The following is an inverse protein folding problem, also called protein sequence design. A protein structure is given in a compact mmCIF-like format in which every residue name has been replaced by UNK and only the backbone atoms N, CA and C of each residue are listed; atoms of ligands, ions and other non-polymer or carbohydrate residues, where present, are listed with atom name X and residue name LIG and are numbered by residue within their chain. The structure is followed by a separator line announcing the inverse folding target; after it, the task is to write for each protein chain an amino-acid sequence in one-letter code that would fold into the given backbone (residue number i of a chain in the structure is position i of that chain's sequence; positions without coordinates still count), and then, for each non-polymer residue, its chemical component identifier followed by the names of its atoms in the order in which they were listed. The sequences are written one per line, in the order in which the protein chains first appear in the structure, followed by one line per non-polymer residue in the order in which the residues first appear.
data_IF_369332017952
#
_entry.id   IF_369332017952
#
_cell.length_a   1.000
_cell.length_b   1.000
_cell.length_c   1.000
_cell.angle_alpha   90.00
_cell.angle_beta   90.00
_cell.angle_gamma   90.00
#
_symmetry.space_group_name_H-M   'P 1'
#
loop_
_entity.id
_entity.type
_entity.pdbx_description
1 polymer ?
#
# COMPACT_ATOMS: atom_id res chain seq x y z
N UNK A 1 -39.78 -6.71 17.41
CA UNK A 1 -38.93 -7.82 18.08
C UNK A 1 -37.83 -6.67 18.33
N UNK A 2 -37.48 -6.55 19.55
CA UNK A 2 -36.40 -5.53 19.75
C UNK A 2 -35.18 -6.20 19.35
N UNK A 3 -34.43 -5.51 18.67
CA UNK A 3 -32.64 -6.51 18.91
C UNK A 3 -32.12 -5.62 19.64
N UNK A 4 -31.64 -6.82 20.48
CA UNK A 4 -31.08 -5.63 21.72
C UNK A 4 -29.59 -5.18 20.56
N UNK A 5 -29.25 -4.04 21.10
CA UNK A 5 -28.11 -3.69 20.56
C UNK A 5 -26.67 -4.39 21.10
N UNK A 6 -26.81 -4.61 19.85
CA UNK A 6 -25.32 -5.62 19.61
C UNK A 6 -24.03 -4.55 20.06
N UNK A 7 -23.43 -4.70 21.15
CA UNK A 7 -22.45 -3.48 21.27
C UNK A 7 -21.78 -3.69 20.46
N UNK A 8 -21.03 -2.79 19.20
CA UNK A 8 -20.61 -2.63 18.43
C UNK A 8 -19.17 -3.14 18.88
N UNK A 9 -18.47 -3.57 18.18
CA UNK A 9 -16.74 -3.94 18.12
C UNK A 9 -16.39 -2.58 18.03
N UNK A 10 -14.87 -2.05 18.69
CA UNK A 10 -14.48 -0.86 18.75
C UNK A 10 -12.69 -0.97 18.54
N UNK A 11 -12.56 -1.28 17.32
CA UNK A 11 -11.51 -1.81 17.39
C UNK A 11 -10.35 -0.13 17.79
N UNK A 12 -9.16 -0.70 18.19
CA UNK A 12 -8.15 0.53 18.15
C UNK A 12 -7.41 0.52 16.74
N UNK A 13 -6.72 -0.85 16.44
CA UNK A 13 -6.33 -0.99 15.04
C UNK A 13 -6.67 -2.05 14.52
N UNK A 14 -7.32 -1.83 12.91
CA UNK A 14 -7.25 -2.92 12.31
C UNK A 14 -6.42 -2.82 10.77
N UNK A 15 -5.97 -4.27 10.87
CA UNK A 15 -4.66 -4.47 10.24
C UNK A 15 -5.09 -5.57 8.80
N UNK A 16 -4.83 -4.60 7.31
CA UNK A 16 -5.51 -5.71 6.40
C UNK A 16 -4.02 -6.27 5.85
N UNK A 17 -4.69 -7.59 5.57
CA UNK A 17 -3.43 -8.36 4.75
C UNK A 17 -4.07 -8.66 3.24
N UNK A 18 -3.15 -8.70 2.59
CA UNK A 18 -3.75 -8.84 0.90
C UNK A 18 -4.22 -10.47 0.80
N UNK A 19 -3.61 -11.10 1.34
CA UNK A 19 -3.57 -12.56 1.15
C UNK A 19 -3.03 -13.37 2.74
N UNK A 20 -3.46 -15.19 2.48
CA UNK A 20 -3.22 -15.89 3.79
C UNK A 20 -1.29 -15.73 4.09
N UNK A 21 -0.66 -15.30 3.01
CA UNK A 21 0.62 -15.47 3.95
C UNK A 21 1.16 -14.41 4.63
N UNK A 22 0.75 -13.03 4.63
CA UNK A 22 0.90 -12.25 5.15
C UNK A 22 0.27 -12.13 6.20
N UNK A 23 -1.00 -12.98 6.59
CA UNK A 23 -1.94 -13.01 7.81
C UNK A 23 -1.05 -13.82 8.67
N UNK A 24 -0.34 -14.79 8.02
CA UNK A 24 0.07 -16.39 8.24
C UNK A 24 1.29 -15.45 10.47
N UNK A 25 1.78 -15.19 10.02
CA UNK A 25 2.81 -14.49 11.45
C UNK A 25 1.82 -13.94 12.54
N UNK A 26 1.08 -12.79 12.14
CA UNK A 26 0.21 -12.50 12.96
C UNK A 26 -1.03 -13.71 13.47
N UNK A 27 -1.36 -14.45 12.92
CA UNK A 27 -2.39 -15.51 13.00
C UNK A 27 -1.69 -16.48 13.84
N UNK A 28 -0.60 -16.83 13.76
CA UNK A 28 0.47 -17.63 14.23
C UNK A 28 0.38 -17.77 16.05
N UNK A 29 0.66 -19.07 16.39
CA UNK A 29 1.08 -19.23 17.86
C UNK A 29 2.09 -18.29 18.61
N UNK A 30 3.18 -18.16 17.78
CA UNK A 30 3.80 -17.12 18.44
C UNK A 30 3.92 -15.50 18.14
N UNK A 31 2.79 -15.01 17.60
CA UNK A 31 1.78 -13.55 17.35
C UNK A 31 1.89 -13.73 18.69
N UNK A 32 2.36 -11.52 18.60
CA UNK A 32 2.23 -11.07 19.92
C UNK A 32 0.57 -10.62 20.61
N UNK A 33 -0.12 -11.12 19.73
CA UNK A 33 -1.31 -11.06 19.42
C UNK A 33 -1.99 -12.25 19.57
N UNK A 34 -3.26 -12.81 19.75
CA UNK A 34 -4.32 -13.81 20.21
C UNK A 34 -5.38 -13.65 19.40
N UNK A 35 -5.80 -13.87 17.89
CA UNK A 35 -6.82 -13.46 17.61
C UNK A 35 -8.07 -15.04 17.72
N UNK A 36 -8.40 -14.86 18.91
CA UNK A 36 -9.38 -16.10 19.46
C UNK A 36 -10.86 -15.83 19.02
N UNK A 37 -10.96 -14.39 18.22
CA UNK A 37 -12.03 -14.33 18.04
C UNK A 37 -12.47 -14.61 16.17
N UNK A 38 -13.28 -15.11 15.58
CA UNK A 38 -13.68 -14.93 14.14
C UNK A 38 -15.20 -14.86 13.98
N UNK A 39 -15.48 -13.51 13.53
CA UNK A 39 -16.74 -12.56 13.53
C UNK A 39 -17.07 -12.96 11.59
N UNK A 40 -18.19 -13.80 11.42
CA UNK A 40 -18.61 -13.58 10.05
C UNK A 40 -19.16 -12.31 9.33
N UNK A 41 -18.36 -11.86 8.29
CA UNK A 41 -18.49 -10.87 7.70
C UNK A 41 -19.34 -10.73 6.17
N UNK A 42 -20.42 -10.81 6.12
CA UNK A 42 -21.24 -11.05 4.56
C UNK A 42 -20.44 -9.82 3.75
N UNK A 43 -20.37 -10.26 2.42
CA UNK A 43 -19.57 -9.40 1.60
C UNK A 43 -18.42 -8.97 1.34
N UNK A 44 -17.39 -9.82 1.71
CA UNK A 44 -16.09 -10.12 2.27
C UNK A 44 -15.98 -11.05 0.76
N UNK A 45 -14.87 -11.21 0.16
CA UNK A 45 -14.36 -11.97 -0.57
C UNK A 45 -14.81 -13.74 -0.33
N UNK A 46 -14.90 -14.40 -1.47
CA UNK A 46 -15.03 -15.93 -0.94
C UNK A 46 -13.95 -16.71 -0.77
N UNK A 47 -13.81 -17.28 0.55
CA UNK A 47 -13.00 -17.85 1.54
C UNK A 47 -12.38 -17.11 2.49
N UNK A 48 -12.67 -16.06 2.39
CA UNK A 48 -12.25 -15.03 3.51
C UNK A 48 -13.25 -14.12 4.07
N UNK A 49 -14.26 -15.27 4.77
CA UNK A 49 -15.32 -14.42 5.04
C UNK A 49 -15.42 -13.75 6.07
N UNK A 50 -14.79 -13.62 6.83
CA UNK A 50 -14.13 -13.61 8.07
C UNK A 50 -13.22 -12.70 9.06
N UNK A 51 -13.58 -11.51 9.63
CA UNK A 51 -12.89 -10.71 10.44
C UNK A 51 -12.29 -11.45 11.46
N UNK A 52 -10.72 -11.95 11.79
CA UNK A 52 -10.24 -11.94 13.15
C UNK A 52 -10.37 -11.06 13.89
N UNK A 53 -10.01 -11.20 15.30
CA UNK A 53 -10.34 -10.63 16.57
C UNK A 53 -9.44 -10.89 17.68
N UNK A 54 -8.64 -10.16 18.46
CA UNK A 54 -8.49 -10.34 19.88
C UNK A 54 -9.86 -10.40 20.61
N UNK A 55 -9.97 -10.80 21.87
CA UNK A 55 -10.68 -10.93 22.81
C UNK A 55 -11.78 -10.10 23.39
N UNK A 56 -10.84 -9.04 23.32
CA UNK A 56 -11.44 -8.02 24.02
C UNK A 56 -11.85 -6.63 22.90
N UNK A 57 -11.81 -7.14 21.47
CA UNK A 57 -12.03 -6.35 20.22
C UNK A 57 -11.18 -5.30 20.36
N UNK A 58 -10.12 -4.80 20.58
CA UNK A 58 -9.00 -3.84 20.01
C UNK A 58 -8.22 -4.09 18.89
N UNK A 59 -7.77 -5.42 18.63
CA UNK A 59 -6.81 -5.41 17.74
C UNK A 59 -7.23 -6.31 16.70
N UNK A 60 -7.88 -5.88 15.43
CA UNK A 60 -8.69 -6.83 14.03
C UNK A 60 -8.11 -6.78 13.19
N UNK A 61 -7.91 -8.04 12.50
CA UNK A 61 -7.45 -8.51 11.11
C UNK A 61 -8.36 -8.92 9.67
N UNK A 62 -8.09 -8.47 8.86
CA UNK A 62 -9.07 -8.72 7.35
C UNK A 62 -8.12 -9.45 6.47
N UNK A 63 -8.04 -10.25 6.04
CA UNK A 63 -7.87 -10.79 4.81
C UNK A 63 -8.84 -10.45 3.52
N UNK A 64 -8.02 -9.71 2.60
CA UNK A 64 -8.68 -9.29 1.63
C UNK A 64 -9.05 -10.25 0.35
N UNK A 65 -8.10 -11.25 0.51
CA UNK A 65 -8.66 -11.90 -0.39
C UNK A 65 -8.07 -11.62 -2.39
N UNK A 66 -6.65 -10.90 -2.14
CA UNK A 66 -6.18 -10.11 -3.62
C UNK A 66 -5.27 -10.84 -4.03
N UNK A 67 -4.46 -12.10 -3.85
CA UNK A 67 -3.35 -12.83 -3.98
C UNK A 67 -3.51 -13.14 -5.57
N UNK A 68 -4.63 -12.31 -6.48
CA UNK A 68 -4.59 -12.58 -8.00
C UNK A 68 -4.89 -11.45 -8.76
N UNK A 69 -4.97 -11.61 -9.86
CA UNK A 69 -5.26 -10.15 -10.98
C UNK A 69 -6.62 -9.48 -10.55
N UNK A 70 -7.53 -9.55 -9.48
CA UNK A 70 -9.11 -9.05 -9.03
C UNK A 70 -8.90 -8.21 -8.09
N UNK A 71 -7.07 -7.70 -7.32
CA UNK A 71 -6.87 -7.45 -6.30
C UNK A 71 -7.39 -6.36 -5.50
N UNK A 72 -7.69 -5.25 -6.97
CA UNK A 72 -8.32 -4.17 -6.76
C UNK A 72 -10.29 -4.11 -5.95
N UNK A 73 -10.23 -4.85 -6.87
CA UNK A 73 -12.28 -4.77 -6.73
C UNK A 73 -12.47 -5.71 -5.55
N UNK A 74 -11.95 -6.43 -5.02
CA UNK A 74 -12.31 -7.49 -3.80
C UNK A 74 -11.76 -6.83 -2.46
N UNK A 75 -10.66 -5.90 -2.80
CA UNK A 75 -10.07 -4.83 -2.03
C UNK A 75 -11.30 -4.17 -1.66
N UNK A 76 -11.26 -2.99 -2.64
CA UNK A 76 -12.59 -2.23 -2.16
C UNK A 76 -14.23 -2.90 -1.57
N UNK A 77 -14.72 -3.79 -2.43
CA UNK A 77 -15.85 -4.33 -1.97
C UNK A 77 -15.46 -5.01 -0.44
N UNK A 78 -14.50 -5.62 -0.33
CA UNK A 78 -14.26 -6.12 1.11
C UNK A 78 -14.37 -4.85 2.53
N UNK A 79 -13.47 -3.71 2.05
CA UNK A 79 -13.28 -2.61 2.56
C UNK A 79 -15.51 -2.22 3.03
N UNK A 80 -15.72 -1.91 1.61
CA UNK A 80 -16.96 -1.24 1.63
C UNK A 80 -18.01 -1.89 2.49
N UNK A 81 -17.86 -3.50 2.43
CA UNK A 81 -18.60 -4.57 2.97
C UNK A 81 -18.22 -4.29 4.80
N UNK A 82 -16.98 -4.05 5.40
CA UNK A 82 -16.86 -3.96 6.50
C UNK A 82 -17.51 -2.70 7.17
N UNK A 83 -17.04 -1.46 6.94
CA UNK A 83 -17.73 -0.39 6.97
C UNK A 83 -19.55 -0.42 6.90
N UNK A 84 -19.58 -1.05 6.04
CA UNK A 84 -21.46 -0.92 5.71
C UNK A 84 -22.09 -1.77 6.38
N UNK A 85 -21.24 -2.59 6.94
CA UNK A 85 -21.73 -3.99 8.17
C UNK A 85 -22.63 -3.60 9.31
N UNK A 86 -21.90 -2.23 10.01
CA UNK A 86 -23.07 -1.80 11.16
C UNK A 86 -22.14 -3.05 12.50
N UNK A 87 -21.62 -3.77 12.02
CA UNK A 87 -20.62 -4.57 13.10
C UNK A 87 -19.66 -3.91 14.19
N UNK A 88 -18.80 -2.99 13.49
CA UNK A 88 -18.00 -1.90 13.93
C UNK A 88 -17.96 -0.54 14.14
N UNK A 89 -17.62 0.17 15.24
CA UNK A 89 -17.30 1.21 15.22
C UNK A 89 -16.12 2.07 14.74
N UNK A 90 -16.04 2.38 14.14
CA UNK A 90 -14.61 2.62 13.13
C UNK A 90 -14.06 3.81 13.44
N UNK A 91 -14.85 4.71 14.04
CA UNK A 91 -14.74 6.25 13.79
C UNK A 91 -13.10 6.50 14.70
N UNK A 92 -12.32 5.96 15.31
CA UNK A 92 -11.65 6.26 16.28
C UNK A 92 -10.44 5.20 15.66
N UNK A 93 -10.36 3.82 14.76
CA UNK A 93 -9.37 2.78 14.29
C UNK A 93 -8.47 3.29 13.54
N UNK A 94 -7.19 2.44 13.95
CA UNK A 94 -6.16 2.87 13.02
C UNK A 94 -6.03 1.48 11.72
N UNK A 95 -5.63 1.86 10.90
CA UNK A 95 -5.54 1.22 10.01
C UNK A 95 -4.09 0.74 9.14
N UNK A 96 -4.24 -0.01 9.65
CA UNK A 96 -2.46 -0.91 9.07
C UNK A 96 -2.64 -1.88 7.54
N UNK A 97 -2.19 -1.03 6.35
CA UNK A 97 -2.39 -1.76 5.38
C UNK A 97 -1.16 -2.78 5.36
N UNK A 98 -0.94 -3.94 5.68
CA UNK A 98 0.60 -3.92 5.54
C UNK A 98 0.75 -5.68 4.90
N UNK A 99 1.21 -5.24 3.78
CA UNK A 99 1.45 -6.55 2.47
C UNK A 99 2.67 -6.47 2.02
N UNK A 100 2.90 -7.47 0.92
CA UNK A 100 4.58 -7.29 0.30
C UNK A 100 4.09 -7.07 -1.15
N UNK A 101 5.40 -6.78 -1.97
CA UNK A 101 5.70 -5.52 -3.16
C UNK A 101 6.62 -6.03 -3.66
N UNK A 102 6.63 -5.27 -4.65
CA UNK A 102 8.07 -5.43 -5.69
C UNK A 102 8.36 -4.16 -5.96
N UNK A 103 10.15 -4.21 -5.31
CA UNK A 103 10.67 -2.86 -4.62
C UNK A 103 11.47 -2.88 -5.76
N UNK A 104 11.50 -1.27 -6.43
CA UNK A 104 12.61 -0.54 -6.83
C UNK A 104 13.97 -0.39 -6.72
N UNK A 105 14.53 -1.19 -7.67
CA UNK A 105 16.02 -1.49 -7.46
C UNK A 105 17.11 -0.32 -7.17
N UNK A 106 16.32 0.77 -7.41
CA UNK A 106 17.52 2.15 -7.72
C UNK A 106 17.20 2.84 -6.26
N UNK A 107 15.86 2.30 -5.68
CA UNK A 107 15.35 3.57 -4.19
C UNK A 107 15.87 2.24 -3.00
N UNK A 108 15.54 1.14 -3.49
CA UNK A 108 15.61 0.07 -2.13
C UNK A 108 15.98 -1.16 -2.14
N UNK A 109 15.99 -2.01 -1.57
CA UNK A 109 16.05 -3.48 -1.68
C UNK A 109 15.08 -5.17 -1.16
N UNK A 110 15.77 -5.55 -1.69
CA UNK A 110 14.91 -6.83 -0.97
C UNK A 110 14.66 -6.63 0.58
N UNK A 111 13.43 -7.48 1.09
CA UNK A 111 13.61 -7.41 2.57
C UNK A 111 13.44 -6.03 3.48
N UNK A 112 12.92 -5.04 2.81
CA UNK A 112 12.96 -3.38 3.50
C UNK A 112 11.56 -3.23 3.21
N UNK A 113 11.15 -2.91 4.13
CA UNK A 113 9.88 -2.23 4.52
C UNK A 113 9.52 -0.80 4.26
N UNK A 114 9.12 -0.11 3.03
CA UNK A 114 8.73 0.70 3.26
C UNK A 114 7.81 1.70 3.99
N UNK A 115 7.31 2.99 4.23
CA UNK A 115 6.26 3.61 4.64
C UNK A 115 5.75 4.67 3.93
N UNK A 116 4.93 4.57 3.22
CA UNK A 116 4.06 5.35 2.64
C UNK A 116 3.61 6.77 2.91
N UNK A 117 3.95 8.16 1.71
CA UNK A 117 3.39 9.14 2.28
C UNK A 117 1.99 9.23 1.02
N UNK A 118 2.19 8.67 -0.36
CA UNK A 118 1.95 8.73 -1.20
C UNK A 118 1.17 7.35 -1.68
N UNK A 119 -0.01 7.05 -2.34
CA UNK A 119 -0.43 6.04 -3.23
C UNK A 119 -0.93 6.50 -4.08
N UNK A 120 -0.20 5.63 -5.44
CA UNK A 120 -0.36 6.42 -6.67
C UNK A 120 -0.64 5.38 -8.10
N UNK A 121 -2.42 5.27 -8.13
CA UNK A 121 -2.88 4.11 -9.18
C UNK A 121 -2.59 4.71 -10.35
N UNK A 122 -1.04 4.07 -10.93
CA UNK A 122 -1.02 4.60 -12.09
C UNK A 122 -1.69 3.87 -13.41
N UNK A 123 -2.64 3.16 -13.33
CA UNK A 123 -3.18 2.08 -14.50
C UNK A 123 -4.25 2.98 -14.74
N UNK A 124 -4.62 4.07 -14.14
CA UNK A 124 -5.78 4.93 -14.63
C UNK A 124 -5.43 5.60 -16.32
N UNK A 125 -4.51 5.31 -16.56
CA UNK A 125 -3.97 5.82 -18.19
C UNK A 125 -4.85 4.89 -18.98
N UNK A 126 -4.96 5.25 -20.33
CA UNK A 126 -5.06 4.80 -21.36
C UNK A 126 -3.82 3.79 -22.16
N UNK A 127 -4.54 2.72 -22.47
CA UNK A 127 -3.17 1.98 -22.97
C UNK A 127 -3.46 1.57 -24.34
N UNK A 128 -2.45 1.99 -25.44
CA UNK A 128 -2.09 1.74 -27.00
C UNK A 128 -1.13 0.70 -26.95
N UNK A 129 -1.23 0.37 -27.61
CA UNK A 129 -0.31 -0.84 -28.34
C UNK A 129 0.93 -0.38 -28.55
N UNK A 130 1.60 -0.62 -27.70
CA UNK A 130 3.38 -0.36 -27.40
C UNK A 130 4.37 -0.58 -28.90
N UNK A 131 3.65 -1.21 -30.35
CA UNK A 131 4.02 -1.65 -31.88
C UNK A 131 3.73 -0.62 -32.52
N UNK A 132 2.36 0.27 -31.48
CA UNK A 132 1.83 0.92 -33.20
C UNK A 132 1.77 2.68 -32.05
N UNK A 133 2.30 2.86 -31.64
CA UNK A 133 2.57 4.11 -30.84
C UNK A 133 3.72 5.17 -32.05
N UNK A 134 3.50 6.26 -31.59
CA UNK A 134 4.57 7.05 -31.96
C UNK A 134 5.36 7.26 -31.55
N UNK A 135 6.89 7.27 -32.59
CA UNK A 135 7.72 7.08 -32.40
C UNK A 135 8.69 8.08 -31.55
N UNK A 136 7.88 9.13 -31.41
CA UNK A 136 8.47 10.09 -29.77
C UNK A 136 7.48 9.46 -28.31
N UNK A 137 6.68 8.49 -28.55
CA UNK A 137 6.02 8.24 -27.37
C UNK A 137 7.28 7.24 -26.65
N UNK A 138 7.59 7.39 -24.77
CA UNK A 138 8.45 6.47 -24.52
C UNK A 138 7.51 5.27 -24.46
N UNK A 139 6.34 4.92 -24.42
CA UNK A 139 5.46 4.36 -23.74
C UNK A 139 4.10 4.60 -24.61
N UNK A 140 3.30 3.60 -24.17
CA UNK A 140 1.35 3.13 -24.86
C UNK A 140 0.73 3.70 -24.15
N UNK A 141 1.40 4.29 -22.69
CA UNK A 141 0.52 4.56 -21.38
C UNK A 141 0.18 5.75 -21.25
N UNK A 142 -1.14 6.28 -21.78
CA UNK A 142 -1.07 7.82 -21.84
C UNK A 142 -2.38 8.58 -21.26
N UNK A 143 -2.55 9.53 -20.06
CA UNK A 143 -2.95 9.60 -19.17
C UNK A 143 -4.35 10.60 -19.81
N UNK A 144 -5.66 10.54 -19.02
CA UNK A 144 -6.88 9.97 -19.72
C UNK A 144 -7.19 12.04 -19.97
N UNK A 145 -7.55 11.91 -21.47
CA UNK A 145 -7.36 12.85 -22.16
C UNK A 145 -5.95 14.24 -22.13
N UNK A 146 -4.35 13.46 -22.21
CA UNK A 146 -3.22 14.07 -22.29
C UNK A 146 -2.65 13.56 -23.55
N UNK A 147 -2.34 14.70 -23.78
CA UNK A 147 -1.72 14.34 -25.76
C UNK A 147 -0.30 14.09 -25.91
N UNK A 148 0.41 13.18 -24.80
CA UNK A 148 1.48 12.71 -24.38
C UNK A 148 1.54 11.80 -23.61
N UNK A 149 2.50 10.50 -23.38
CA UNK A 149 2.89 10.40 -22.05
C UNK A 149 3.45 10.96 -20.78
N UNK A 150 3.67 10.73 -19.89
CA UNK A 150 4.24 11.60 -18.41
C UNK A 150 3.52 13.47 -18.28
N UNK A 151 2.30 13.40 -19.36
CA UNK A 151 1.99 14.65 -18.91
C UNK A 151 0.27 14.68 -17.51
N UNK A 152 0.11 15.62 -17.59
CA UNK A 152 -0.80 15.80 -15.72
C UNK A 152 -1.89 14.99 -16.73
N UNK A 153 -2.92 14.24 -16.08
CA UNK A 153 -4.13 14.01 -17.28
C UNK A 153 -5.28 14.84 -17.00
N UNK A 154 -6.15 15.43 -17.92
CA UNK A 154 -6.82 15.91 -18.20
C UNK A 154 -8.42 16.47 -17.34
N UNK A 155 -8.37 15.05 -17.40
CA UNK A 155 -9.56 14.16 -16.36
C UNK A 155 -9.36 13.22 -15.11
N UNK A 156 -9.95 13.59 -14.12
CA UNK A 156 -9.81 12.94 -13.14
C UNK A 156 -10.94 12.44 -12.78
N UNK A 157 -10.42 11.00 -11.89
CA UNK A 157 -11.92 10.27 -11.27
C UNK A 157 -11.92 9.90 -9.98
N UNK A 158 -11.08 10.69 -9.52
CA UNK A 158 -10.71 10.61 -7.56
C UNK A 158 -9.97 9.60 -6.80
N UNK A 159 -9.02 8.92 -7.83
CA UNK A 159 -8.47 7.62 -7.17
C UNK A 159 -7.27 7.52 -7.76
N UNK A 160 -6.91 8.16 -8.63
CA UNK A 160 -5.35 8.59 -9.38
C UNK A 160 -3.93 9.30 -8.16
N UNK A 161 -4.48 9.68 -6.82
CA UNK A 161 -3.38 9.86 -5.67
C UNK A 161 -4.20 10.01 -4.52
N UNK A 162 -3.52 9.23 -3.80
CA UNK A 162 -4.05 9.45 -1.91
C UNK A 162 -2.62 9.83 -1.34
N UNK A 163 -2.95 11.08 -0.70
CA UNK A 163 -1.55 11.70 0.25
C UNK A 163 -2.20 11.31 1.85
N UNK A 164 -1.27 10.92 2.46
CA UNK A 164 -1.51 9.85 4.02
C UNK A 164 -0.81 10.98 5.04
N UNK A 165 -1.08 11.05 6.17
CA UNK A 165 -0.80 11.58 7.28
C UNK A 165 0.83 11.64 7.89
N UNK A 166 2.03 12.47 7.36
CA UNK A 166 3.08 12.53 7.18
C UNK A 166 3.98 12.33 8.93
N UNK A 167 3.06 13.26 9.80
CA UNK A 167 3.28 13.31 11.12
C UNK A 167 3.03 11.41 11.21
N UNK A 168 1.79 10.86 11.05
CA UNK A 168 1.82 9.58 12.02
C UNK A 168 2.56 8.57 10.90
N UNK A 169 3.20 8.72 9.77
CA UNK A 169 3.92 8.04 9.16
C UNK A 169 5.29 7.98 9.84
N UNK A 170 5.89 9.30 9.74
CA UNK A 170 7.05 9.37 10.81
C UNK A 170 6.97 8.63 12.06
N UNK A 171 6.18 8.73 12.81
CA UNK A 171 5.97 8.13 13.97
C UNK A 171 5.93 6.67 14.22
N UNK A 172 4.96 5.89 13.23
CA UNK A 172 5.17 4.56 13.16
C UNK A 172 6.74 4.16 12.86
N UNK A 173 7.11 4.94 11.42
CA UNK A 173 8.67 4.55 11.28
C UNK A 173 9.58 4.78 12.68
N UNK A 174 9.52 6.06 13.14
CA UNK A 174 10.55 5.61 14.37
C UNK A 174 10.06 4.66 15.78
N UNK A 175 8.72 4.12 15.62
CA UNK A 175 8.36 3.10 16.70
C UNK A 175 8.70 1.25 15.89
N UNK A 176 9.45 1.86 14.33
CA UNK A 176 9.94 0.25 14.28
C UNK A 176 11.47 0.70 14.10
N UNK A 177 12.25 1.55 14.31
CA UNK A 177 13.43 1.93 13.46
C UNK A 177 14.54 0.77 14.14
N UNK A 178 14.09 0.35 15.59
CA UNK A 178 15.32 -0.62 15.88
C UNK A 178 15.02 -1.99 15.83
N UNK A 179 13.85 -2.46 14.89
CA UNK A 179 13.35 -3.70 14.68
C UNK A 179 14.45 -4.49 13.43
N UNK A 180 14.74 -5.50 14.07
CA UNK A 180 16.21 -6.39 13.21
C UNK A 180 15.57 -7.19 11.86
N UNK A 181 15.72 -7.06 10.70
CA UNK A 181 14.85 -7.37 9.78
C UNK A 181 15.51 -8.89 9.06
N UNK A 182 14.57 -9.67 9.15
CA UNK A 182 15.14 -10.95 8.67
C UNK A 182 16.17 -10.57 6.86
N UNK A 183 16.55 -11.91 6.75
CA UNK A 183 17.45 -11.58 5.82
C UNK A 183 18.04 -12.86 4.94
N UNK A 184 17.46 -13.74 4.23
CA UNK A 184 17.92 -15.32 4.48
C UNK A 184 19.26 -14.65 3.75
N UNK A 185 19.78 -15.89 3.17
CA UNK A 185 21.08 -16.20 1.78
C UNK A 185 20.27 -16.46 0.61
N UNK A 186 18.80 -16.79 0.77
CA UNK A 186 18.73 -16.45 -1.23
C UNK A 186 18.02 -14.90 -1.35
N UNK A 187 17.90 -13.84 0.20
CA UNK A 187 17.81 -12.47 -0.63
C UNK A 187 19.17 -11.67 -0.80
N UNK A 188 20.25 -12.06 0.10
CA UNK A 188 21.77 -11.77 -0.37
C UNK A 188 22.59 -12.02 -1.56
N UNK A 189 21.80 -13.86 -2.15
CA UNK A 189 22.44 -13.85 -3.13
C UNK A 189 21.22 -13.39 -4.12
N UNK A 190 20.21 -12.82 -4.04
CA UNK A 190 19.60 -12.27 -4.97
C UNK A 190 20.40 -10.71 -5.21
N UNK A 191 20.37 -9.96 -4.61
CA UNK A 191 20.64 -8.73 -4.19
C UNK A 191 22.38 -8.54 -4.89
N UNK A 192 23.03 -9.69 -4.58
CA UNK A 192 24.35 -9.87 -5.22
C UNK A 192 24.35 -9.63 -6.71
N UNK A 193 23.55 -9.97 -7.93
CA UNK A 193 23.41 -9.98 -8.80
C UNK A 193 23.06 -8.50 -9.35
N UNK A 194 22.83 -7.54 -8.54
CA UNK A 194 22.61 -6.10 -9.07
C UNK A 194 24.11 -5.42 -8.88
N UNK A 195 25.28 -6.15 -8.29
CA UNK A 195 26.13 -5.13 -7.92
C UNK A 195 26.80 -4.65 -9.27
N UNK A 196 26.81 -5.67 -10.24
CA UNK A 196 27.06 -5.19 -11.78
C UNK A 196 26.55 -4.29 -12.69
N UNK A 197 25.32 -3.68 -12.16
CA UNK A 197 24.94 -2.75 -12.46
C UNK A 197 25.20 -1.47 -13.35
N UNK A 198 25.31 -1.16 -14.25
CA UNK A 198 25.90 -0.03 -15.07
C UNK A 198 25.51 1.40 -14.30
N UNK A 199 27.01 1.93 -14.29
CA UNK A 199 26.87 3.51 -13.40
C UNK A 199 26.59 2.86 -11.63
N UNK A 200 26.65 2.16 -11.22
CA UNK A 200 26.40 1.79 -9.57
C UNK A 200 24.86 2.35 -9.39
N UNK A 201 23.94 2.45 -10.38
CA UNK A 201 22.39 2.62 -10.34
C UNK A 201 21.91 1.84 -9.60
N UNK A 202 21.92 0.95 -8.86
CA UNK A 202 20.95 0.24 -8.19
C UNK A 202 21.76 -0.13 -7.23
N UNK A 203 22.80 0.35 -6.87
CA UNK A 203 23.26 0.67 -5.07
C UNK A 203 22.72 -0.05 -3.94
N UNK A 204 21.43 0.78 -4.07
CA UNK A 204 20.60 0.37 -2.85
C UNK A 204 19.61 -0.90 -2.65
N UNK A 205 19.95 -1.52 -4.12
CA UNK A 205 19.65 -2.90 -4.67
C UNK A 205 20.40 -4.05 -3.73
N UNK A 206 21.90 -3.94 -3.63
CA UNK A 206 22.83 -4.31 -2.77
C UNK A 206 23.03 -4.37 -1.31
N UNK A 207 22.47 -3.57 -0.70
CA UNK A 207 22.48 -3.03 0.64
C UNK A 207 21.52 -4.19 1.28
N UNK A 208 22.04 -4.65 2.96
CA UNK A 208 21.10 -5.02 4.00
C UNK A 208 19.48 -4.36 3.99
N UNK A 209 18.10 -4.97 4.29
CA UNK A 209 17.51 -4.52 4.56
C UNK A 209 17.23 -3.80 5.34
N UNK A 210 16.61 -2.52 5.15
CA UNK A 210 16.04 -1.47 6.17
C UNK A 210 14.47 -0.85 5.82
N UNK A 211 14.55 0.03 7.09
CA UNK A 211 13.38 0.21 6.92
C UNK A 211 13.45 1.32 6.24
N UNK A 212 12.49 2.22 4.96
CA UNK A 212 12.52 2.94 4.45
C UNK A 212 11.53 4.12 4.26
N UNK A 213 11.64 5.27 4.03
CA UNK A 213 10.43 5.88 3.12
C UNK A 213 10.40 5.33 1.62
N UNK A 214 9.00 6.07 1.46
CA UNK A 214 9.19 5.46 0.40
C UNK A 214 7.44 5.64 -0.31
N UNK A 215 6.79 5.41 -1.15
CA UNK A 215 5.63 5.98 -1.66
C UNK A 215 4.86 4.39 -2.66
N UNK A 216 4.29 3.91 -2.91
CA UNK A 216 3.30 2.91 -3.61
C UNK A 216 3.15 3.22 -4.82
N UNK A 217 3.21 2.73 -5.75
CA UNK A 217 2.61 2.90 -7.10
C UNK A 217 1.21 1.50 -7.01
N UNK A 218 0.45 2.16 -7.26
CA UNK A 218 -0.96 0.75 -7.25
C UNK A 218 -1.53 0.82 -8.52
N UNK A 219 -1.76 -0.85 -9.40
CA UNK A 219 -1.82 -1.01 -10.50
C UNK A 219 -2.89 -2.38 -10.70
N UNK A 220 -4.08 -2.55 -11.11
CA UNK A 220 -4.23 -3.73 -11.65
C UNK A 220 -4.11 -5.08 -12.23
N UNK A 221 -3.53 -4.29 -13.27
CA UNK A 221 -1.67 -4.88 -13.91
C UNK A 221 -0.75 -5.83 -12.77
N UNK A 222 -0.20 -6.54 -12.66
CA UNK A 222 1.19 -6.84 -12.23
C UNK A 222 2.27 -6.63 -13.38
N UNK A 223 2.65 -5.58 -13.33
CA UNK A 223 3.85 -5.31 -14.53
C UNK A 223 5.26 -5.87 -13.69
N UNK A 224 6.48 -5.78 -14.72
CA UNK A 224 7.71 -6.09 -14.77
C UNK A 224 8.71 -5.65 -15.93
N UNK A 225 10.03 -4.99 -15.72
CA UNK A 225 10.78 -4.57 -16.53
C UNK A 225 11.00 -3.05 -16.69
N UNK A 226 12.13 -2.91 -17.33
CA UNK A 226 13.00 -1.46 -17.01
C UNK A 226 12.12 -0.51 -17.41
N UNK A 227 11.80 -0.49 -18.97
CA UNK A 227 10.95 0.58 -19.77
C UNK A 227 9.77 0.63 -19.02
N UNK A 228 8.44 -0.40 -18.53
CA UNK A 228 7.16 -0.46 -18.03
C UNK A 228 7.29 0.85 -16.39
N UNK A 229 8.43 -0.11 -15.86
CA UNK A 229 9.04 0.96 -14.63
C UNK A 229 8.91 2.57 -14.36
N UNK A 230 9.74 2.55 -15.50
CA UNK A 230 10.05 3.99 -16.42
C UNK A 230 8.49 4.89 -16.60
N UNK A 231 8.20 4.57 -17.12
CA UNK A 231 6.86 4.52 -17.42
C UNK A 231 6.13 5.11 -16.31
N UNK A 232 5.74 4.25 -15.13
CA UNK A 232 4.86 4.40 -14.13
C UNK A 232 5.70 4.83 -12.88
N UNK A 233 7.02 5.72 -13.32
CA UNK A 233 7.93 6.59 -12.04
C UNK A 233 7.79 7.75 -13.03
N UNK A 234 7.24 7.88 -14.23
CA UNK A 234 7.39 9.33 -14.73
C UNK A 234 5.79 9.90 -14.35
N UNK A 235 4.72 8.80 -14.74
CA UNK A 235 3.34 9.01 -14.23
C UNK A 235 3.47 9.46 -13.17
N UNK A 236 4.27 8.68 -11.98
CA UNK A 236 4.02 9.61 -10.29
C UNK A 236 4.36 10.21 -10.10
N UNK A 237 5.56 11.31 -10.43
CA UNK A 237 6.17 12.43 -11.00
C UNK A 237 5.30 13.12 -11.50
N UNK A 238 4.72 12.84 -13.08
CA UNK A 238 3.33 13.78 -13.48
C UNK A 238 2.54 14.10 -12.10
N UNK A 239 1.63 13.11 -11.77
CA UNK A 239 0.35 12.78 -10.59
C UNK A 239 0.88 13.95 -9.83
N UNK A 240 2.21 14.02 -8.98
CA UNK A 240 2.15 14.28 -7.73
C UNK A 240 3.31 15.75 -7.89
N UNK A 241 3.50 16.50 -8.84
CA UNK A 241 4.55 17.28 -9.10
C UNK A 241 5.64 17.12 -8.69
N UNK A 242 6.10 15.90 -8.90
CA UNK A 242 7.62 15.16 -8.47
C UNK A 242 7.28 14.71 -7.00
N UNK A 243 6.86 15.03 -6.26
CA UNK A 243 6.40 14.74 -4.99
C UNK A 243 6.60 13.03 -4.42
N UNK A 244 6.01 12.37 -5.25
CA UNK A 244 6.01 10.75 -4.58
C UNK A 244 7.23 10.12 -4.88
N UNK A 245 7.72 9.39 -4.11
CA UNK A 245 8.86 8.71 -4.78
C UNK A 245 8.79 7.04 -4.92
N UNK A 246 8.68 6.83 -6.08
CA UNK A 246 8.45 5.35 -6.04
C UNK A 246 9.32 3.93 -5.98
N UNK A 247 8.76 3.89 -4.46
CA UNK A 247 9.49 2.57 -3.88
C UNK A 247 9.24 1.26 -4.08
N UNK A 248 8.23 0.88 -3.88
CA UNK A 248 7.37 -0.02 -3.90
C UNK A 248 6.07 -0.05 -5.14
N UNK A 249 5.89 -1.37 -5.28
CA UNK A 249 4.70 -1.63 -6.46
C UNK A 249 3.83 -2.40 -5.93
N UNK A 250 2.57 -2.21 -5.97
CA UNK A 250 1.29 -3.09 -5.09
C UNK A 250 -0.21 -2.83 -6.14
N UNK A 251 -0.85 -3.77 -5.90
CA UNK A 251 -2.67 -3.62 -6.41
C UNK A 251 -3.53 -3.05 -5.79
N UNK A 252 -3.74 -3.37 -3.96
CA UNK A 252 -5.16 -3.09 -3.50
C UNK A 252 -5.25 -1.86 -3.01
N UNK A 253 -3.94 -1.09 -3.11
CA UNK A 253 -3.64 0.29 -2.19
C UNK A 253 -4.73 1.42 -2.39
N UNK A 254 -5.26 1.45 -3.38
CA UNK A 254 -5.83 2.44 -4.20
C UNK A 254 -7.19 2.64 -3.56
N UNK A 255 -7.60 1.03 -3.92
CA UNK A 255 -8.93 0.47 -3.97
C UNK A 255 -9.14 0.90 -2.27
N UNK A 256 -7.95 0.07 -1.72
CA UNK A 256 -8.82 0.47 0.15
C UNK A 256 -8.31 1.58 0.59
N UNK A 257 -8.00 2.82 0.20
CA UNK A 257 -7.61 3.93 0.35
C UNK A 257 -8.99 4.73 0.13
N UNK A 258 -9.53 4.54 -1.69
CA UNK A 258 -10.95 5.18 -1.97
C UNK A 258 -11.62 4.42 -0.97
N UNK A 259 -12.22 3.34 -0.97
CA UNK A 259 -13.51 2.80 -0.30
C UNK A 259 -13.30 3.41 1.76
N UNK A 260 -12.05 3.57 2.11
CA UNK A 260 -11.49 4.57 3.15
C UNK A 260 -12.31 6.31 3.24
N UNK A 261 -11.50 6.22 2.23
CA UNK A 261 -11.92 7.88 1.61
C UNK A 261 -13.82 8.20 1.90
N UNK A 262 -14.08 7.21 1.27
CA UNK A 262 -15.68 7.17 0.86
C UNK A 262 -16.36 7.29 2.56
N UNK A 263 -15.83 6.45 3.37
CA UNK A 263 -15.89 6.19 4.41
C UNK A 263 -16.01 7.54 5.57
N UNK A 264 -14.86 7.71 5.20
CA UNK A 264 -14.61 9.20 5.85
C UNK A 264 -15.33 10.63 5.64
N UNK A 265 -15.91 10.55 4.06
CA UNK A 265 -16.95 11.06 4.06
C UNK A 265 -18.29 10.82 4.44
N UNK A 266 -18.51 10.02 4.96
CA UNK A 266 -19.81 9.44 5.83
C UNK A 266 -19.87 9.14 7.34
N UNK A 267 -18.59 10.11 7.69
CA UNK A 267 -18.02 10.49 9.25
C UNK A 267 -17.60 8.74 9.82
N UNK A 268 -17.78 7.53 8.93
CA UNK A 268 -17.61 6.30 10.03
C UNK A 268 -15.84 5.66 9.74
N UNK A 269 -15.22 6.74 9.63
CA UNK A 269 -13.46 6.56 9.78
C UNK A 269 -12.47 7.95 9.75
N UNK A 270 -11.44 7.69 10.63
CA UNK A 270 -11.00 9.12 10.15
C UNK A 270 -9.48 8.92 9.11
N UNK A 271 -9.75 9.66 7.88
CA UNK A 271 -8.88 8.93 6.54
C UNK A 271 -7.14 9.00 7.53
N UNK A 272 -7.40 10.01 8.68
CA UNK A 272 -5.72 10.85 8.67
C UNK A 272 -5.49 9.48 10.08
N UNK A 273 -5.75 8.36 10.16
CA UNK A 273 -5.52 7.20 10.67
C UNK A 273 -4.62 5.85 10.10
N UNK A 274 -4.12 6.35 8.92
CA UNK A 274 -4.03 4.76 8.21
C UNK A 274 -2.29 5.47 7.84
N UNK A 275 -2.13 3.79 8.04
CA UNK A 275 -0.54 3.77 7.50
C UNK A 275 -0.52 2.71 6.64
N UNK A 276 0.10 2.87 5.72
CA UNK A 276 0.62 1.92 4.52
C UNK A 276 2.27 1.61 4.91
N UNK A 277 2.17 0.19 4.77
CA UNK A 277 3.49 -0.19 4.95
C UNK A 277 3.35 -1.70 3.71
N UNK A 278 4.71 -1.44 2.74
CA UNK A 278 4.68 -2.28 1.93
C UNK A 278 6.21 -3.35 2.47
N UNK A 279 6.63 -4.08 2.09
CA UNK A 279 7.99 -4.78 2.39
C UNK A 279 8.07 -5.51 0.66
N UNK A 280 9.27 -5.35 0.82
CA UNK A 280 9.73 -6.06 -0.63
C UNK A 280 10.12 -7.71 -0.79
N UNK A 281 9.00 -8.07 -1.52
CA UNK A 281 9.53 -9.75 -1.60
C UNK A 281 9.70 -9.69 -2.85
N UNK A 282 10.48 -8.81 -3.98
CA UNK A 282 11.07 -9.44 -5.42
C UNK A 282 11.38 -8.03 -6.12
N UNK A 283 12.42 -7.75 -6.54
CA UNK A 283 12.69 -6.83 -7.82
C UNK A 283 11.78 -6.39 -8.60
N UNK A 284 11.11 -5.00 -9.19
CA UNK A 284 10.39 -4.80 -10.08
C UNK A 284 10.56 -4.86 -11.58
N UNK A 285 12.08 -4.92 -11.34
CA UNK A 285 12.93 -5.32 -13.11
C UNK A 285 14.01 -6.14 -12.81
N UNK A 286 14.35 -6.63 -13.59
CA UNK A 286 15.96 -7.15 -13.56
C UNK A 286 17.41 -6.11 -13.48
N UNK A 287 18.04 -6.86 -13.65
CA UNK A 287 19.57 -6.35 -12.83
C UNK A 287 20.35 -4.88 -14.35
N UNK A 288 19.21 -5.87 -15.10
CA UNK A 288 20.67 -5.47 -16.72
C UNK A 288 18.75 -4.62 -17.55
N UNK A 289 19.05 -3.95 -18.02
CA UNK A 289 18.56 -3.23 -19.82
C UNK A 289 17.69 -3.68 -20.60
N UNK A 290 18.50 -5.03 -20.88
CA UNK A 290 18.17 -5.44 -22.03
C UNK A 290 18.26 -6.72 -22.68
N UNK A 291 17.60 -7.33 -21.06
CA UNK A 291 17.14 -8.82 -20.29
C UNK A 291 15.97 -9.06 -20.34
N UNK A 292 14.72 -10.18 -21.12
CA UNK A 292 13.60 -9.90 -20.98
C UNK A 292 13.46 -10.71 -19.49
N UNK A 293 12.22 -10.51 -19.18
CA UNK A 293 12.06 -11.16 -17.45
C UNK A 293 12.31 -12.50 -17.71
N UNK A 294 12.26 -13.42 -16.58
CA UNK A 294 12.49 -14.75 -16.83
C UNK A 294 10.56 -15.26 -16.64
N UNK A 295 9.77 -15.78 -17.16
CA UNK A 295 8.53 -16.43 -17.02
C UNK A 295 8.51 -17.65 -17.18
N UNK A 296 7.40 -18.22 -15.94
CA UNK A 296 7.08 -17.51 -15.32
C UNK A 296 7.33 -16.66 -14.26
N UNK A 297 6.83 -15.43 -13.44
CA UNK A 297 7.31 -14.73 -12.76
C UNK A 297 6.84 -15.19 -11.39
N UNK A 298 7.92 -15.68 -10.43
CA UNK A 298 8.03 -16.13 -9.32
C UNK A 298 8.74 -15.65 -8.28
N UNK A 299 8.40 -15.42 -7.13
CA UNK A 299 8.58 -14.69 -5.88
C UNK A 299 9.38 -15.69 -5.46
N UNK A 300 10.53 -15.99 -5.03
CA UNK A 300 11.54 -17.10 -4.06
C UNK A 300 10.61 -17.16 -2.88
N UNK A 301 10.46 -18.41 -2.79
CA UNK A 301 9.49 -18.74 -1.37
C UNK A 301 10.21 -18.47 0.32
N UNK A 302 11.91 -18.13 0.48
CA UNK A 302 12.27 -17.66 1.15
C UNK A 302 12.22 -16.15 1.06
N UNK A 303 12.36 -15.48 0.53
CA UNK A 303 12.56 -14.34 -0.16
C UNK A 303 11.21 -13.64 0.44
N UNK A 304 10.15 -14.26 0.25
CA UNK A 304 8.65 -14.11 0.55
C UNK A 304 8.12 -13.99 2.01
N UNK A 305 9.01 -15.39 2.11
CA UNK A 305 9.04 -15.62 3.87
C UNK A 305 9.53 -14.49 4.66
N UNK A 306 10.88 -13.76 4.34
CA UNK A 306 11.15 -12.85 5.55
C UNK A 306 10.78 -11.51 4.79
N UNK A 307 9.78 -11.29 3.64
CA UNK A 307 9.75 -10.06 3.37
C UNK A 307 8.14 -10.04 4.17
N UNK A 308 7.32 -11.38 4.62
CA UNK A 308 5.80 -11.39 5.66
C UNK A 308 6.21 -11.56 6.77
N UNK A 309 7.75 -11.89 7.20
CA UNK A 309 7.86 -11.56 8.50
C UNK A 309 8.69 -10.24 8.96
N UNK A 310 8.80 -9.72 8.28
CA UNK A 310 9.47 -8.70 8.64
C UNK A 310 8.75 -7.13 8.17
N UNK A 311 7.33 -7.35 7.55
CA UNK A 311 6.21 -6.55 8.09
C UNK A 311 5.09 -7.09 9.48
N UNK A 312 5.41 -8.42 9.79
CA UNK A 312 5.10 -8.84 11.11
C UNK A 312 5.74 -7.76 12.05
N UNK A 313 6.90 -7.36 11.99
CA UNK A 313 8.14 -7.11 12.84
C UNK A 313 8.02 -5.88 13.25
N UNK A 314 7.39 -5.17 12.10
CA UNK A 314 7.54 -3.91 11.82
C UNK A 314 6.30 -3.31 12.40
N UNK A 315 4.68 -3.94 11.92
CA UNK A 315 3.68 -3.98 12.38
C UNK A 315 3.37 -4.14 13.78
N UNK A 316 3.79 -4.87 14.66
CA UNK A 316 4.00 -5.20 15.46
C UNK A 316 3.99 -4.30 16.49
N UNK A 317 5.40 -3.51 16.32
CA UNK A 317 5.73 -2.61 17.19
C UNK A 317 4.64 -1.54 17.26
N UNK A 318 4.31 -0.98 15.98
CA UNK A 318 2.70 -0.44 15.76
C UNK A 318 1.78 -0.60 16.30
N UNK A 319 0.95 -1.66 16.32
CA UNK A 319 0.14 -2.25 16.92
C UNK A 319 0.37 -1.69 18.42
N UNK A 320 0.98 -2.61 19.01
CA UNK A 320 1.76 -2.54 20.60
C UNK A 320 1.77 -0.73 20.90
N UNK A 321 2.31 -0.03 20.24
CA UNK A 321 2.66 1.14 20.86
C UNK A 321 0.97 1.99 20.09
N UNK A 322 0.53 1.70 19.69
CA UNK A 322 -1.74 2.26 19.12
C UNK A 322 -2.14 1.70 20.88
N UNK A 323 -1.38 0.59 21.30
CA UNK A 323 -2.43 0.17 22.35
C UNK A 323 -2.14 0.85 23.82
N UNK A 324 -0.70 0.58 23.71
CA UNK A 324 -0.02 0.87 25.00
C UNK A 324 -0.60 2.76 25.31
N UNK A 325 0.16 3.58 24.44
CA UNK A 325 -0.13 5.10 24.20
C UNK A 325 -1.23 5.73 24.01
N UNK A 326 -2.54 4.35 23.82
CA UNK A 326 -3.88 5.17 23.19
C UNK A 326 -4.17 6.00 24.00
N UNK A 327 -4.11 6.88 25.45
CA UNK A 327 -4.87 7.53 26.18
C UNK A 327 -3.98 8.78 25.40
N UNK A 328 -2.64 8.77 25.42
CA UNK A 328 -1.79 9.40 25.57
C UNK A 328 -1.44 10.30 24.03
N UNK A 329 -1.49 9.28 23.39
CA UNK A 329 -1.13 9.86 21.30
C UNK A 329 -2.50 9.45 20.52
N UNK A 330 -2.78 8.05 20.98
CA UNK A 330 -3.79 8.13 19.66
C UNK A 330 -5.25 8.01 19.52
N UNK A 331 -5.83 8.77 21.04
CA UNK A 331 -7.20 8.22 21.23
C UNK A 331 -7.73 9.48 20.19
N UNK A 332 -6.84 10.84 20.54
CA UNK A 332 -7.09 12.28 19.97
C UNK A 332 -6.74 11.77 18.18
N UNK A 333 -6.31 10.96 17.67
CA UNK A 333 -5.78 11.10 16.75
C UNK A 333 -4.68 11.55 16.47
N UNK A 334 -3.39 11.45 15.39
CA UNK A 334 -2.41 12.39 15.15
C UNK A 334 -2.77 13.26 14.01
N UNK A 335 -2.41 14.87 14.29
CA UNK A 335 -3.06 15.72 13.17
C UNK A 335 -1.68 15.90 12.53
N UNK A 336 -2.48 15.50 11.18
CA UNK A 336 -1.01 15.84 10.24
C UNK A 336 -1.42 17.58 9.91
N UNK A 337 0.47 17.72 9.69
CA UNK A 337 0.52 18.98 9.14
C UNK A 337 0.84 19.38 7.30
N UNK A 338 0.67 17.99 6.86
CA UNK A 338 0.33 17.67 5.74
C UNK A 338 -1.42 17.86 4.81
N UNK A 339 -1.67 18.09 3.79
CA UNK A 339 -2.98 17.70 2.89
C UNK A 339 -2.78 16.27 3.33
N UNK A 340 -3.78 15.84 3.23
CA UNK A 340 -4.03 14.11 3.00
C UNK A 340 -5.72 13.90 2.59
N UNK A 341 -5.51 13.03 1.86
CA UNK A 341 -7.11 13.02 1.00
C UNK A 341 -6.70 12.68 -0.37
N UNK A 342 -7.60 12.73 -1.71
CA UNK A 342 -7.35 12.62 -2.74
C UNK A 342 -7.04 13.93 -3.76
N UNK A 343 -7.12 13.68 -4.98
CA UNK A 343 -6.82 15.03 -6.14
C UNK A 343 -7.76 15.51 -5.67
N UNK A 344 -9.18 15.75 -5.08
CA UNK A 344 -10.14 16.40 -5.10
C UNK A 344 -10.14 17.40 -4.08
N UNK A 345 -9.57 17.10 -3.29
CA UNK A 345 -9.64 18.14 -1.60
C UNK A 345 -11.12 17.30 -0.79
N UNK A 346 -11.45 16.14 -0.95
CA UNK A 346 -12.72 15.85 -0.53
C UNK A 346 -13.09 15.71 0.51
N UNK A 347 -12.11 15.72 1.41
CA UNK A 347 -11.67 15.98 3.06
C UNK A 347 -11.38 17.37 3.25
N UNK A 348 -11.58 18.40 2.45
CA UNK A 348 -10.94 19.69 2.73
C UNK A 348 -9.66 19.93 2.45
N UNK A 349 -9.37 21.14 2.41
CA UNK A 349 -7.73 21.73 2.20
C UNK A 349 -7.63 21.77 0.77
N UNK A 350 -6.45 21.96 0.25
CA UNK A 350 -6.17 21.53 -1.16
C UNK A 350 -4.78 21.18 -1.78
N UNK A 351 -5.24 20.13 -2.31
CA UNK A 351 -4.16 19.28 -2.44
C UNK A 351 -2.36 19.91 -3.02
N UNK A 352 -1.58 19.64 -2.42
CA UNK A 352 -0.41 20.67 -2.61
C UNK A 352 0.54 20.11 -3.93
N UNK A 353 0.62 18.72 -4.01
CA UNK A 353 1.25 17.37 -5.22
C UNK A 353 0.38 17.97 -6.33
N UNK A 354 -0.35 18.75 -7.04
CA UNK A 354 -1.19 18.58 -7.74
C UNK A 354 -0.22 19.74 -8.76
N UNK A 355 -0.29 19.53 -10.00
CA UNK A 355 0.68 20.82 -10.49
C UNK A 355 -0.07 22.34 -10.86
N UNK A 356 0.41 23.02 -10.46
CA UNK A 356 0.46 24.70 -10.49
C UNK A 356 -0.51 24.67 -12.14
N UNK A 357 -0.02 23.84 -13.25
CA UNK A 357 -0.99 24.79 -14.31
C UNK A 357 -2.04 23.91 -14.85
N UNK A 358 -2.46 22.80 -13.61
CA UNK A 358 -3.51 21.69 -14.02
C UNK A 358 -5.13 22.56 -14.10
N UNK A 359 -5.22 22.68 -15.55
CA UNK A 359 -6.43 23.09 -15.94
C UNK A 359 -7.40 21.69 -15.84
N UNK A 360 -7.94 21.35 -14.61
CA UNK A 360 -8.57 20.16 -14.41
C UNK A 360 -10.05 20.50 -14.55
N UNK A 361 -10.68 19.53 -15.39
CA UNK A 361 -12.58 19.14 -15.26
C UNK A 361 -12.77 18.10 -14.62
N UNK A 362 -13.26 18.15 -13.71
CA UNK A 362 -13.91 16.92 -12.36
C UNK A 362 -15.11 15.94 -13.41
N UNK A 363 -14.95 15.07 -13.67
CA UNK A 363 -16.08 13.99 -14.83
C UNK A 363 -17.31 13.38 -13.34
#
# INVERSE_FOLDING_TARGET
MGQALSTKISPKIFIFAMFDKEADNWLSNDSDFAFSRSIPLPGLTPGYGHVHSTEDGRVCLLILGTASPRAVINAALSIAALVSSGQFDLLKTYFLISGIAGVNPTQATIGAVAFAKFVVQVDTQQEFDARQILPSWSTGYVPDGADSPASFPKYLHGSEVFELNEDLRRYAMFLASGVTLADSESARSTRASFIASPDNKYHAATLPPVIVEGDVLSANTFWHGNLLCEAMDNTAKAYTDGKAQYVMTAQEDSAVLAALLRAALQEKVDFSRIIVTRAASNFDRGPRDNEPPQVPLTIDPQIRGDSVRNLYLVGSKIVRAVLEEWAEKFDKGVTPQNYIGDVFGSLGGTPDFLPKAANVSQL
#
